data_IF_533936548146
#
_entry.id   IF_533936548146
#
_cell.length_a   1.000
_cell.length_b   1.000
_cell.length_c   1.000
_cell.angle_alpha   90.00
_cell.angle_beta   90.00
_cell.angle_gamma   90.00
#
_symmetry.space_group_name_H-M   'P 1'
#
loop_
_entity.id
_entity.type
_entity.pdbx_description
1 polymer ?
#
# COMPACT_ATOMS: atom_id res chain seq x y z
N UNK A 1 -18.86 -15.46 -16.92
CA UNK A 1 -18.86 -14.48 -16.47
C UNK A 1 -17.08 -14.07 -17.17
N UNK A 2 -16.43 -13.29 -18.33
CA UNK A 2 -15.08 -12.90 -18.09
C UNK A 2 -14.38 -12.44 -16.76
N UNK A 3 -13.01 -12.41 -16.63
CA UNK A 3 -12.40 -12.29 -15.70
C UNK A 3 -12.00 -10.94 -15.64
N UNK A 4 -12.12 -10.23 -16.91
CA UNK A 4 -12.27 -8.89 -17.05
C UNK A 4 -13.50 -8.00 -16.74
N UNK A 5 -14.87 -8.40 -16.28
CA UNK A 5 -15.70 -7.79 -16.02
C UNK A 5 -15.60 -7.88 -14.07
N UNK A 6 -14.63 -9.30 -13.90
CA UNK A 6 -14.69 -9.46 -12.52
C UNK A 6 -13.86 -7.84 -11.91
N UNK A 7 -12.08 -7.89 -12.49
CA UNK A 7 -11.48 -6.60 -12.61
C UNK A 7 -11.96 -5.81 -12.43
N UNK A 8 -13.06 -5.31 -13.65
CA UNK A 8 -13.39 -3.80 -13.96
C UNK A 8 -14.19 -3.59 -12.60
N UNK A 9 -15.16 -4.68 -12.18
CA UNK A 9 -16.04 -4.67 -10.76
C UNK A 9 -15.22 -4.48 -9.82
N UNK A 10 -14.63 -5.08 -9.26
CA UNK A 10 -13.09 -4.58 -7.93
C UNK A 10 -12.77 -3.27 -8.12
N UNK A 11 -12.50 -2.65 -9.46
CA UNK A 11 -11.34 -1.67 -9.59
C UNK A 11 -13.13 -0.24 -9.13
N UNK A 12 -14.37 -0.75 -9.67
CA UNK A 12 -15.23 0.41 -8.99
C UNK A 12 -15.76 0.28 -7.86
N UNK A 13 -15.49 -1.06 -7.08
CA UNK A 13 -15.80 -1.23 -5.59
C UNK A 13 -14.62 -0.77 -4.83
N UNK A 14 -13.69 -0.12 -5.13
CA UNK A 14 -12.22 -0.16 -4.44
C UNK A 14 -12.65 1.67 -4.84
N UNK A 15 -12.82 1.98 -5.67
CA UNK A 15 -12.88 3.85 -6.07
C UNK A 15 -13.94 3.77 -5.08
N UNK A 16 -15.21 3.19 -5.01
CA UNK A 16 -16.28 3.65 -4.36
C UNK A 16 -15.81 3.51 -2.47
N UNK A 17 -15.01 2.46 -1.90
CA UNK A 17 -14.92 2.11 -0.45
C UNK A 17 -13.83 2.99 -0.38
N UNK A 18 -12.91 3.35 -0.86
CA UNK A 18 -11.65 4.48 -0.26
C UNK A 18 -12.09 5.90 -0.87
N UNK A 19 -13.10 6.29 -1.52
CA UNK A 19 -13.90 7.94 -1.67
C UNK A 19 -13.45 8.65 0.09
N UNK A 20 -12.90 9.94 -0.04
CA UNK A 20 -12.81 10.35 -0.71
C UNK A 20 -11.51 10.31 -1.50
N UNK A 21 -10.21 9.20 -1.02
CA UNK A 21 -8.51 8.96 -1.20
C UNK A 21 -8.77 9.13 -2.73
N UNK A 22 -9.42 8.78 -3.97
CA UNK A 22 -8.88 8.63 -4.95
C UNK A 22 -9.33 9.83 -5.58
N UNK A 23 -9.79 10.87 -5.48
CA UNK A 23 -9.99 12.10 -6.16
C UNK A 23 -9.38 12.84 -5.70
N UNK A 24 -8.58 12.38 -4.20
CA UNK A 24 -7.29 13.62 -3.59
C UNK A 24 -5.99 12.56 -4.02
N UNK A 25 -5.49 11.59 -4.57
CA UNK A 25 -4.46 10.60 -4.72
C UNK A 25 -3.20 11.04 -4.64
N UNK A 26 -2.79 12.37 -4.58
CA UNK A 26 -1.89 13.08 -4.51
C UNK A 26 -1.43 13.74 -3.39
N UNK A 27 -2.52 13.98 -2.51
CA UNK A 27 -3.14 15.06 -1.52
C UNK A 27 -3.38 14.40 -0.36
N UNK A 28 -4.47 13.29 -0.30
CA UNK A 28 -5.41 12.62 0.86
C UNK A 28 -4.12 11.76 1.22
N UNK A 29 -3.97 11.63 2.13
CA UNK A 29 -3.49 10.35 3.38
C UNK A 29 -4.95 9.68 4.03
N UNK A 30 -4.95 8.15 3.50
CA UNK A 30 -6.06 7.66 4.34
C UNK A 30 -5.09 7.44 5.88
N UNK A 31 -6.04 7.77 6.76
CA UNK A 31 -5.53 7.55 8.17
C UNK A 31 -6.02 8.46 9.48
N UNK A 32 -6.07 7.97 10.71
CA UNK A 32 -6.85 8.19 11.37
C UNK A 32 -5.94 9.51 12.26
N UNK A 33 -6.72 10.38 12.67
CA UNK A 33 -5.93 11.84 13.20
C UNK A 33 -4.39 10.94 14.51
N UNK A 34 -4.77 10.42 15.22
CA UNK A 34 -3.90 9.56 16.08
C UNK A 34 -2.90 8.34 15.29
N UNK A 35 -2.62 8.27 14.05
CA UNK A 35 -1.62 7.52 13.37
C UNK A 35 -0.20 8.07 12.73
N UNK A 36 0.68 7.37 13.66
CA UNK A 36 1.91 7.76 13.50
C UNK A 36 2.54 7.66 12.04
N UNK A 37 2.26 6.37 11.93
CA UNK A 37 3.25 5.44 10.83
C UNK A 37 2.79 5.41 9.94
N UNK A 38 1.80 6.03 9.27
CA UNK A 38 1.28 6.47 7.57
C UNK A 38 1.82 7.63 7.17
N UNK A 39 2.70 8.56 8.37
CA UNK A 39 3.38 9.72 7.88
C UNK A 39 4.73 9.20 7.56
N UNK A 40 5.48 8.30 8.44
CA UNK A 40 6.55 7.13 8.35
C UNK A 40 7.18 6.99 7.01
N UNK A 41 5.87 6.26 6.61
CA UNK A 41 6.17 5.70 5.14
C UNK A 41 6.01 6.58 4.23
N UNK A 42 5.29 7.58 4.44
CA UNK A 42 5.48 8.99 3.44
C UNK A 42 6.83 9.44 3.33
N UNK A 43 7.46 9.52 4.28
CA UNK A 43 8.41 10.09 4.93
C UNK A 43 9.66 9.23 4.21
N UNK A 44 9.76 8.21 4.16
CA UNK A 44 10.70 7.04 4.04
C UNK A 44 10.28 7.12 2.30
N UNK A 45 9.30 7.12 1.42
CA UNK A 45 8.95 7.57 0.33
C UNK A 45 9.64 8.75 -0.29
N UNK A 46 9.71 9.67 0.25
CA UNK A 46 10.47 11.01 0.03
C UNK A 46 12.14 10.96 0.48
N UNK A 47 11.94 10.25 1.21
CA UNK A 47 13.38 9.84 1.37
C UNK A 47 14.26 8.75 0.44
N UNK A 48 13.69 7.89 0.11
CA UNK A 48 14.14 7.09 -0.99
C UNK A 48 14.21 8.28 -2.37
N UNK A 49 13.11 8.83 -2.72
CA UNK A 49 13.91 9.72 -3.81
C UNK A 49 14.57 10.54 -3.47
N UNK A 50 14.80 11.22 -2.55
CA UNK A 50 16.08 12.15 -2.28
C UNK A 50 17.11 12.11 -2.35
N UNK A 51 17.39 10.87 -1.57
CA UNK A 51 18.30 9.97 -1.46
C UNK A 51 19.02 9.48 -3.07
N UNK A 52 18.21 8.97 -3.80
CA UNK A 52 18.14 9.11 -5.04
C UNK A 52 19.04 9.66 -6.08
N UNK A 53 17.84 11.34 -6.26
CA UNK A 53 18.27 12.04 -6.97
C UNK A 53 19.96 13.04 -6.63
N UNK A 54 20.09 12.73 -4.85
CA UNK A 54 21.46 13.46 -4.51
C UNK A 54 22.98 12.55 -4.54
N UNK A 55 22.57 11.08 -4.55
CA UNK A 55 23.09 10.27 -4.85
C UNK A 55 23.67 9.88 -3.10
N UNK A 56 22.49 10.01 -2.14
CA UNK A 56 23.15 9.56 -0.98
C UNK A 56 22.79 8.30 -0.37
N UNK A 57 23.27 7.79 0.56
CA UNK A 57 23.33 6.74 1.22
C UNK A 57 21.54 6.27 1.45
N UNK A 58 20.89 4.86 1.19
CA UNK A 58 19.96 4.61 1.98
C UNK A 58 19.97 3.54 3.32
N UNK A 59 21.38 3.14 3.78
CA UNK A 59 21.49 2.44 4.70
C UNK A 59 21.37 3.40 6.01
N UNK A 60 21.68 4.59 6.13
CA UNK A 60 21.96 5.59 7.33
C UNK A 60 21.37 7.30 6.74
N UNK A 61 20.66 7.97 7.77
CA UNK A 61 20.44 9.44 7.61
C UNK A 61 20.79 10.26 8.31
N UNK A 62 21.01 11.65 8.02
CA UNK A 62 21.61 12.32 9.24
C UNK A 62 20.24 13.38 9.75
N UNK A 63 19.54 13.04 8.86
CA UNK A 63 17.75 14.01 8.69
C UNK A 63 17.35 13.56 10.55
N UNK A 64 17.59 12.58 10.97
CA UNK A 64 17.29 12.17 12.31
C UNK A 64 18.12 11.57 13.15
N UNK A 65 18.29 12.85 14.40
CA UNK A 65 19.05 12.69 15.47
C UNK A 65 20.93 13.09 15.14
N UNK A 66 20.58 14.24 14.37
CA UNK A 66 21.79 15.11 13.87
C UNK A 66 22.45 15.32 15.52
N UNK A 67 24.17 15.23 15.32
CA UNK A 67 24.99 14.86 14.31
C UNK A 67 25.09 13.13 13.91
N UNK A 68 24.67 12.95 14.75
CA UNK A 68 24.97 11.41 15.16
C UNK A 68 24.19 10.65 14.12
N UNK A 69 22.94 10.47 13.09
CA UNK A 69 22.80 10.17 12.46
C UNK A 69 21.39 8.95 12.81
N UNK A 70 21.00 8.26 11.98
CA UNK A 70 19.90 6.81 12.38
C UNK A 70 20.24 5.93 11.42
N UNK A 71 20.67 4.19 11.03
CA UNK A 71 20.45 3.53 10.33
C UNK A 71 18.88 3.36 9.84
N UNK A 72 18.55 3.31 9.16
CA UNK A 72 17.30 3.40 8.22
C UNK A 72 17.18 1.82 8.41
N UNK A 73 17.88 1.07 8.41
CA UNK A 73 17.32 -0.56 8.46
C UNK A 73 17.87 -0.63 9.13
N UNK A 74 17.74 -1.11 10.21
CA UNK A 74 18.13 -1.85 11.33
C UNK A 74 18.17 -3.34 11.13
N UNK A 75 18.71 -3.89 12.20
CA UNK A 75 18.83 -5.53 12.40
C UNK A 75 17.67 -6.56 12.38
N UNK A 76 16.34 -5.35 12.32
CA UNK A 76 15.13 -6.20 12.43
C UNK A 76 14.26 -6.70 10.71
N UNK A 77 13.52 -7.54 11.30
CA UNK A 77 12.81 -8.75 9.83
C UNK A 77 12.78 -7.34 8.82
N UNK A 78 13.29 -7.22 7.96
CA UNK A 78 13.14 -6.24 6.77
C UNK A 78 12.06 -6.98 5.96
N UNK A 79 10.72 -6.10 5.54
CA UNK A 79 10.17 -7.17 4.68
C UNK A 79 10.35 -6.99 2.82
N UNK A 80 11.25 -7.33 2.81
CA UNK A 80 12.00 -7.25 1.67
C UNK A 80 10.95 -7.04 -0.17
N UNK A 81 9.69 -7.32 -0.05
CA UNK A 81 9.02 -7.36 -1.30
C UNK A 81 8.38 -6.21 -1.13
N UNK A 82 7.77 -5.17 0.43
CA UNK A 82 7.60 -4.43 0.66
C UNK A 82 8.70 -2.87 0.47
N UNK A 83 9.68 -3.20 0.55
CA UNK A 83 10.98 -1.90 0.43
C UNK A 83 10.98 -2.14 -0.95
N UNK A 84 11.07 -2.95 -1.79
CA UNK A 84 11.49 -3.26 -3.44
C UNK A 84 10.35 -2.16 -4.25
N UNK A 85 8.63 -2.61 -3.78
CA UNK A 85 7.63 -1.87 -4.29
C UNK A 85 7.89 -0.55 -3.75
N UNK A 86 8.02 -0.44 -3.06
CA UNK A 86 8.14 0.90 -2.10
C UNK A 86 9.11 1.99 -2.57
N UNK A 87 10.42 1.44 -2.80
CA UNK A 87 11.73 1.98 -3.34
C UNK A 87 11.65 2.20 -5.01
N UNK A 88 10.94 0.91 -5.80
CA UNK A 88 10.37 1.08 -7.11
C UNK A 88 9.17 2.39 -7.32
N UNK A 89 8.42 2.70 -6.79
CA UNK A 89 6.86 3.63 -6.75
C UNK A 89 7.84 4.87 -6.68
N UNK A 90 9.01 4.87 -5.48
CA UNK A 90 8.96 6.18 -4.68
C UNK A 90 9.77 6.93 -5.78
N UNK A 91 10.49 6.60 -6.36
CA UNK A 91 11.60 6.91 -7.41
C UNK A 91 11.17 7.58 -8.60
N UNK A 92 9.74 6.75 -9.27
CA UNK A 92 8.70 7.22 -10.00
C UNK A 92 7.99 8.17 -9.48
N UNK A 93 7.13 8.26 -8.54
CA UNK A 93 6.01 9.34 -8.55
C UNK A 93 6.69 10.00 -6.82
N UNK A 94 5.54 10.74 -6.52
CA UNK A 94 5.65 11.42 -4.99
C UNK A 94 5.31 10.52 -4.20
N UNK A 95 5.81 11.29 -2.77
CA UNK A 95 5.64 10.45 -1.65
C UNK A 95 4.23 9.98 -1.03
N UNK A 96 3.33 10.62 -1.58
CA UNK A 96 2.02 10.75 -1.31
C UNK A 96 1.11 9.82 -2.36
N UNK A 97 1.87 9.94 -3.05
CA UNK A 97 1.24 8.77 -4.61
C UNK A 97 1.22 7.66 -4.37
N UNK A 98 2.60 7.33 -4.03
CA UNK A 98 3.46 6.37 -3.85
C UNK A 98 3.16 5.54 -2.58
N UNK A 99 2.80 6.33 -1.20
CA UNK A 99 1.19 5.49 -0.18
C UNK A 99 0.41 5.21 -0.84
N UNK A 100 -0.63 6.18 -1.48
CA UNK A 100 -1.78 5.81 -1.64
C UNK A 100 -1.64 4.49 -3.47
N UNK A 101 -1.19 4.29 -4.35
CA UNK A 101 -0.70 3.35 -5.13
C UNK A 101 -0.57 1.95 -4.25
N UNK A 102 0.00 1.95 -3.38
CA UNK A 102 0.46 0.83 -2.30
C UNK A 102 -0.99 0.36 -1.67
N UNK A 103 -1.53 1.13 -1.42
CA UNK A 103 -2.84 1.23 -0.51
C UNK A 103 -3.99 0.72 -1.35
N UNK A 104 -4.35 1.40 -2.55
CA UNK A 104 -5.11 0.86 -3.74
C UNK A 104 -4.77 -0.66 -4.46
N UNK A 105 -3.79 -0.76 -4.30
CA UNK A 105 -2.65 -1.99 -5.15
C UNK A 105 -3.08 -3.18 -4.09
N UNK A 106 -2.54 -2.97 -3.03
CA UNK A 106 -3.12 -3.90 -1.58
C UNK A 106 -4.43 -4.46 -2.06
N UNK A 107 -5.39 -3.57 -1.52
CA UNK A 107 -6.72 -3.83 -1.35
C UNK A 107 -7.14 -4.53 -2.54
N UNK A 108 -6.83 -4.61 -3.74
CA UNK A 108 -7.59 -4.88 -5.07
C UNK A 108 -6.81 -6.08 -5.72
N UNK A 109 -5.86 -6.20 -5.14
CA UNK A 109 -5.33 -7.51 -5.10
C UNK A 109 -5.29 -8.87 -3.96
N UNK A 110 -5.39 -8.25 -2.68
CA UNK A 110 -6.18 -9.13 -1.51
C UNK A 110 -7.80 -9.80 -1.98
N UNK A 111 -8.69 -8.93 -2.60
CA UNK A 111 -9.77 -9.05 -3.09
C UNK A 111 -9.53 -9.66 -4.72
N UNK A 112 -8.90 -9.38 -5.20
CA UNK A 112 -8.95 -10.32 -6.86
C UNK A 112 -8.22 -11.32 -6.54
N UNK A 113 -7.10 -12.09 -5.58
CA UNK A 113 -6.50 -13.16 -5.62
C UNK A 113 -7.49 -14.13 -4.86
N UNK A 114 -8.32 -13.30 -3.91
CA UNK A 114 -8.94 -14.12 -3.28
C UNK A 114 -10.46 -14.58 -3.57
N UNK A 115 -10.92 -14.14 -4.84
CA UNK A 115 -11.63 -14.20 -5.91
C UNK A 115 -10.86 -15.46 -6.63
N UNK A 116 -10.01 -15.11 -7.38
CA UNK A 116 -9.14 -16.52 -7.81
C UNK A 116 -9.15 -17.62 -7.04
N UNK A 117 -8.48 -17.43 -5.61
CA UNK A 117 -8.86 -18.72 -5.04
C UNK A 117 -10.14 -19.72 -4.83
N UNK A 118 -11.10 -18.87 -4.11
CA UNK A 118 -12.69 -19.05 -3.45
C UNK A 118 -13.13 -19.81 -5.49
N UNK A 119 -13.05 -19.10 -6.28
CA UNK A 119 -13.77 -19.44 -7.77
C UNK A 119 -13.08 -21.08 -8.39
N UNK A 120 -11.60 -20.93 -7.71
CA UNK A 120 -10.81 -21.90 -8.29
C UNK A 120 -11.14 -23.14 -7.36
N UNK A 121 -11.60 -23.16 -5.74
CA UNK A 121 -11.87 -23.99 -4.90
C UNK A 121 -13.35 -24.64 -5.25
N UNK A 122 -14.03 -23.75 -5.45
CA UNK A 122 -15.93 -23.80 -5.65
C UNK A 122 -16.41 -23.85 -6.99
N UNK A 123 -15.57 -23.54 -7.80
CA UNK A 123 -15.99 -23.65 -9.38
C UNK A 123 -16.66 -22.61 -9.42
N UNK A 124 -17.38 -21.67 -8.76
CA UNK A 124 -18.30 -21.10 -8.91
C UNK A 124 -18.05 -19.24 -8.88
N UNK A 125 -18.65 -18.56 -9.65
CA UNK A 125 -17.96 -17.40 -9.99
C UNK A 125 -18.43 -16.48 -8.78
N UNK A 126 -19.65 -16.54 -8.56
CA UNK A 126 -20.51 -15.33 -7.53
C UNK A 126 -20.04 -16.14 -6.26
N UNK A 127 -19.68 -17.27 -5.81
CA UNK A 127 -18.68 -17.72 -4.95
C UNK A 127 -17.68 -17.05 -4.56
N UNK A 128 -16.71 -16.80 -5.65
CA UNK A 128 -15.33 -16.19 -5.73
C UNK A 128 -15.84 -14.90 -5.25
N UNK A 129 -16.23 -13.99 -5.99
CA UNK A 129 -16.32 -12.60 -6.45
C UNK A 129 -17.50 -12.06 -4.13
N UNK A 130 -18.32 -13.27 -4.07
CA UNK A 130 -18.73 -12.64 -2.70
C UNK A 130 -16.98 -13.29 -1.39
N UNK A 131 -16.54 -13.66 -1.79
CA UNK A 131 -15.18 -14.49 -1.04
C UNK A 131 -14.39 -13.05 -0.95
N UNK A 132 -13.94 -13.10 -2.49
CA UNK A 132 -12.67 -11.47 -2.92
C UNK A 132 -13.65 -9.95 -2.15
N UNK A 133 -15.12 -9.42 -2.12
CA UNK A 133 -15.55 -8.93 -1.23
C UNK A 133 -15.59 -8.71 0.18
N UNK A 134 -15.75 -9.75 0.67
CA UNK A 134 -15.74 -10.02 2.63
C UNK A 134 -14.55 -9.78 2.62
N UNK A 135 -13.44 -10.41 2.10
CA UNK A 135 -12.00 -10.57 2.66
C UNK A 135 -11.30 -9.27 2.19
N UNK A 136 -11.19 -8.54 0.66
CA UNK A 136 -10.13 -7.36 0.60
C UNK A 136 -11.06 -6.25 0.68
N UNK A 137 -12.36 -6.12 1.62
CA UNK A 137 -12.76 -4.82 2.00
C UNK A 137 -13.25 -4.91 3.29
N UNK A 138 -12.66 -6.12 3.98
CA UNK A 138 -12.70 -6.31 5.44
C UNK A 138 -12.48 -4.89 6.21
N UNK A 139 -12.99 -4.36 7.33
CA UNK A 139 -12.80 -3.43 8.11
C UNK A 139 -11.20 -3.63 8.51
N UNK A 140 -10.79 -4.99 8.99
CA UNK A 140 -9.75 -5.40 8.99
C UNK A 140 -8.61 -4.72 8.05
N UNK A 141 -8.25 -5.05 6.50
CA UNK A 141 -7.78 -4.40 5.80
C UNK A 141 -7.53 -3.10 5.63
N UNK A 142 -8.72 -2.21 6.11
CA UNK A 142 -9.01 -0.53 5.72
C UNK A 142 -8.29 -0.27 7.19
N UNK A 143 -8.18 -0.39 8.27
CA UNK A 143 -7.86 -0.11 9.35
C UNK A 143 -6.08 -0.14 9.38
N UNK A 144 -5.77 -1.73 8.89
CA UNK A 144 -4.28 -1.86 8.69
C UNK A 144 -3.44 -1.13 7.78
N UNK A 145 -4.40 -0.54 6.45
CA UNK A 145 -3.72 -0.03 5.11
C UNK A 145 -3.63 1.89 5.86
N UNK A 146 -4.68 1.86 6.99
CA UNK A 146 -4.35 3.82 7.73
C UNK A 146 -3.49 3.57 8.41
N UNK A 147 -2.96 2.29 9.08
CA UNK A 147 -2.01 2.68 10.23
C UNK A 147 -0.83 2.15 9.75
N UNK A 148 -0.56 0.45 9.72
CA UNK A 148 0.32 -0.26 9.25
C UNK A 148 0.70 -0.77 8.00
N UNK A 149 0.62 0.17 6.89
CA UNK A 149 0.60 -0.23 5.21
C UNK A 149 2.15 -1.12 5.09
N UNK A 150 2.52 -1.85 6.20
CA UNK A 150 3.63 -2.67 5.96
C UNK A 150 3.46 -4.09 5.99
N UNK A 151 2.39 -4.24 7.21
CA UNK A 151 1.52 -5.16 7.54
C UNK A 151 0.51 -5.75 6.84
N UNK A 152 0.47 -5.55 5.26
CA UNK A 152 -0.84 -5.36 4.85
C UNK A 152 -0.17 -6.47 3.41
N UNK A 153 0.89 -6.83 3.75
CA UNK A 153 1.45 -7.95 2.60
C UNK A 153 1.58 -9.05 2.68
#
# INVERSE_FOLDING_TARGET
MSKIIVILFFLLLITAMTFPLITGINTYIPGFFSTDESHAVVWNAWLIKHSHLNNLTLEKTDFISYPSGRPLYGKGPVGYIFFFINYSLAIVTNPVLTYNLQVVLNIFLVAFLTFILAHYITKNIFAGIFAGIIFGFSPYIFVRSWQHLGETY
#
